data_IF_604392449422
#
_entry.id   IF_604392449422
#
_cell.length_a   1.000
_cell.length_b   1.000
_cell.length_c   1.000
_cell.angle_alpha   90.00
_cell.angle_beta   90.00
_cell.angle_gamma   90.00
#
_symmetry.space_group_name_H-M   'P 1'
#
loop_
_entity.id
_entity.type
_entity.pdbx_description
1 polymer ?
#
# COMPACT_ATOMS: atom_id res chain seq x y z
N UNK A 1 -4.91 10.59 20.00
CA UNK A 1 -4.54 9.55 20.50
C UNK A 1 -5.35 8.29 20.13
N UNK A 2 -4.73 7.10 19.44
CA UNK A 2 -5.67 6.07 19.07
C UNK A 2 -5.39 5.27 19.89
N UNK A 3 -6.29 4.77 20.71
CA UNK A 3 -6.97 3.42 21.45
C UNK A 3 -5.85 2.35 21.28
N UNK A 4 -5.39 1.44 22.43
CA UNK A 4 -5.10 -0.32 21.65
C UNK A 4 -6.27 -1.15 21.01
N UNK A 5 -6.23 -1.24 20.17
CA UNK A 5 -6.64 -2.58 19.71
C UNK A 5 -7.99 -1.98 18.98
N UNK A 6 -8.04 -1.19 18.37
CA UNK A 6 -9.31 -0.94 18.01
C UNK A 6 -8.96 -0.56 16.14
N UNK A 7 -9.75 -0.78 15.71
CA UNK A 7 -10.05 -0.11 14.29
C UNK A 7 -10.50 1.21 13.79
N UNK A 8 -9.06 1.86 13.24
CA UNK A 8 -9.26 3.16 13.38
C UNK A 8 -9.64 3.35 11.82
N UNK A 9 -10.30 4.31 10.69
CA UNK A 9 -10.16 4.70 9.28
C UNK A 9 -10.52 5.85 9.11
N UNK A 10 -9.77 6.31 8.16
CA UNK A 10 -10.45 7.64 7.64
C UNK A 10 -8.94 8.75 7.57
N UNK A 11 -9.29 9.90 7.07
CA UNK A 11 -8.80 11.13 7.53
C UNK A 11 -9.60 12.11 7.54
N UNK A 12 -9.89 13.33 8.76
CA UNK A 12 -9.41 12.22 10.49
C UNK A 12 -9.87 11.01 10.48
N UNK A 13 -8.99 10.66 11.19
CA UNK A 13 -9.07 9.10 11.67
C UNK A 13 -10.52 9.07 12.74
N UNK A 14 -11.17 8.04 12.78
CA UNK A 14 -12.62 8.18 13.18
C UNK A 14 -12.05 6.16 13.89
N UNK A 15 -12.71 6.04 15.13
CA UNK A 15 -12.86 4.69 16.07
C UNK A 15 -13.55 4.32 15.37
N UNK A 16 -13.91 2.86 14.98
CA UNK A 16 -14.83 1.91 14.70
C UNK A 16 -15.77 1.16 15.53
N UNK A 17 -14.29 0.26 16.33
CA UNK A 17 -14.47 -0.64 17.30
C UNK A 17 -13.79 -1.37 17.56
N UNK A 18 -13.51 -2.40 18.44
CA UNK A 18 -12.71 -3.09 19.05
C UNK A 18 -12.03 -4.17 17.87
N UNK A 19 -10.74 -4.64 17.54
CA UNK A 19 -10.17 -5.85 16.83
C UNK A 19 -10.71 -7.32 17.73
N UNK A 20 -11.15 -8.11 16.80
CA UNK A 20 -11.28 -9.33 17.42
C UNK A 20 -9.77 -9.91 17.70
N UNK A 21 -9.62 -11.04 18.07
CA UNK A 21 -8.21 -11.99 18.65
C UNK A 21 -8.13 -12.08 16.84
N UNK A 22 -8.95 -12.68 16.25
CA UNK A 22 -8.51 -13.23 15.09
C UNK A 22 -7.87 -12.09 14.01
N UNK A 23 -8.49 -11.00 13.82
CA UNK A 23 -7.97 -9.69 12.83
C UNK A 23 -6.33 -9.85 13.96
N UNK A 24 -6.31 -9.38 15.07
CA UNK A 24 -5.05 -9.30 15.25
C UNK A 24 -4.00 -10.44 15.09
N UNK A 25 -4.46 -11.69 15.76
CA UNK A 25 -3.42 -12.83 15.19
C UNK A 25 -3.03 -12.55 13.68
N UNK A 26 -4.00 -12.23 12.85
CA UNK A 26 -3.92 -12.33 11.25
C UNK A 26 -2.95 -11.43 10.73
N UNK A 27 -2.84 -9.96 11.64
CA UNK A 27 -1.99 -9.21 11.56
C UNK A 27 -0.39 -9.19 12.13
N UNK A 28 -0.50 -10.09 12.81
CA UNK A 28 0.84 -10.45 13.94
C UNK A 28 1.52 -11.26 12.86
N UNK A 29 0.89 -12.57 12.32
CA UNK A 29 1.50 -13.26 11.41
C UNK A 29 1.80 -12.54 10.04
N UNK A 30 1.32 -11.93 9.66
CA UNK A 30 1.68 -10.82 8.20
C UNK A 30 2.87 -10.41 8.62
N UNK A 31 2.64 -9.69 9.43
CA UNK A 31 3.83 -8.82 10.51
C UNK A 31 5.09 -9.83 10.62
N UNK A 32 5.45 -11.42 11.19
CA UNK A 32 6.23 -11.57 10.71
C UNK A 32 6.97 -12.58 9.61
N UNK A 33 6.27 -12.28 8.37
CA UNK A 33 6.69 -12.69 7.24
C UNK A 33 7.61 -11.90 6.77
N UNK A 34 7.00 -10.20 7.02
CA UNK A 34 8.29 -9.26 7.11
C UNK A 34 9.54 -9.33 7.35
N UNK A 35 9.37 -9.70 8.75
CA UNK A 35 10.91 -9.76 10.00
C UNK A 35 11.43 -11.47 9.35
N UNK A 36 10.55 -12.20 8.55
CA UNK A 36 11.35 -13.48 8.38
C UNK A 36 11.95 -13.07 6.74
N UNK A 37 11.38 -12.24 5.75
CA UNK A 37 12.50 -11.47 4.70
C UNK A 37 13.56 -11.01 5.14
N UNK A 38 13.86 -10.11 6.40
CA UNK A 38 14.51 -9.73 6.66
C UNK A 38 15.90 -10.59 7.21
N UNK A 39 15.46 -11.87 7.82
CA UNK A 39 16.33 -12.80 7.92
C UNK A 39 16.92 -13.17 6.56
N UNK A 40 16.21 -13.86 5.83
CA UNK A 40 16.45 -14.63 4.86
C UNK A 40 17.30 -13.45 3.46
N UNK A 41 16.91 -12.16 3.91
CA UNK A 41 18.03 -11.19 3.14
C UNK A 41 19.71 -11.31 3.18
N UNK A 42 20.00 -12.09 4.38
CA UNK A 42 21.25 -12.60 4.18
C UNK A 42 21.74 -13.34 3.87
N UNK A 43 20.49 -14.29 3.04
CA UNK A 43 21.28 -15.38 2.36
C UNK A 43 20.63 -15.54 0.73
N UNK A 44 19.91 -14.44 0.57
CA UNK A 44 18.70 -14.65 -0.43
C UNK A 44 19.37 -12.84 -1.57
N UNK A 45 20.17 -12.15 -0.70
CA UNK A 45 20.39 -10.88 -1.68
C UNK A 45 22.22 -10.84 -1.97
N UNK A 46 22.80 -9.83 -2.99
CA UNK A 46 23.83 -10.34 -3.07
C UNK A 46 24.04 -8.93 -3.57
N UNK A 47 24.99 -7.91 -3.31
CA UNK A 47 25.56 -6.87 -3.98
C UNK A 47 25.23 -6.52 -5.47
N UNK A 48 24.53 -5.61 -5.85
CA UNK A 48 24.64 -5.60 -7.50
C UNK A 48 25.14 -4.33 -7.72
N UNK A 49 25.88 -3.95 -9.19
CA UNK A 49 25.95 -3.37 -9.42
C UNK A 49 24.88 -2.13 -10.38
N UNK A 50 25.21 -0.64 -9.80
CA UNK A 50 24.02 -0.17 -10.77
C UNK A 50 24.37 0.36 -12.02
N UNK A 51 23.29 0.00 -13.13
CA UNK A 51 23.57 0.70 -14.46
C UNK A 51 23.95 1.85 -14.51
N UNK A 52 24.98 2.57 -15.39
CA UNK A 52 25.44 3.74 -15.29
C UNK A 52 24.55 4.27 -16.49
N UNK A 53 23.78 3.63 -17.55
CA UNK A 53 22.84 4.21 -18.25
C UNK A 53 20.94 3.23 -18.34
N UNK A 54 20.48 4.02 -19.04
CA UNK A 54 19.01 3.43 -19.27
C UNK A 54 19.08 2.14 -20.15
N UNK A 55 18.95 1.13 -19.91
CA UNK A 55 18.38 -0.03 -20.73
C UNK A 55 17.91 -0.07 -21.95
N UNK A 56 18.65 -0.44 -22.95
CA UNK A 56 18.26 -0.04 -24.71
C UNK A 56 16.55 -1.10 -24.75
N UNK A 57 15.92 0.15 -25.03
CA UNK A 57 14.15 -0.63 -25.09
C UNK A 57 13.66 -1.22 -23.66
N UNK A 58 14.29 -0.36 -22.55
CA UNK A 58 13.17 -0.91 -21.26
C UNK A 58 12.24 -0.41 -21.35
N UNK A 59 10.99 -1.69 -21.25
CA UNK A 59 10.01 -1.69 -21.16
C UNK A 59 9.39 -0.20 -20.00
N UNK A 60 7.98 0.33 -20.60
CA UNK A 60 7.52 1.27 -19.72
C UNK A 60 6.40 0.99 -19.74
N UNK A 61 5.10 0.75 -18.48
CA UNK A 61 3.87 0.68 -18.18
C UNK A 61 3.37 1.82 -18.86
N UNK A 62 2.49 1.79 -19.70
CA UNK A 62 1.40 2.86 -20.23
C UNK A 62 -0.01 3.02 -19.47
N UNK A 63 0.18 3.43 -18.55
CA UNK A 63 -1.04 3.53 -18.25
C UNK A 63 -2.37 4.57 -18.65
N UNK A 64 -3.20 3.57 -19.05
CA UNK A 64 -4.42 4.50 -20.01
C UNK A 64 -4.93 5.56 -19.79
N UNK A 65 -5.22 6.38 -20.71
CA UNK A 65 -5.49 8.02 -20.45
C UNK A 65 -6.87 8.20 -18.89
N UNK A 66 -6.85 8.12 -18.15
CA UNK A 66 -7.79 8.74 -17.19
C UNK A 66 -7.66 10.10 -16.91
N UNK A 67 -8.70 10.76 -17.04
CA UNK A 67 -8.83 11.87 -16.67
C UNK A 67 -10.21 11.72 -15.16
N UNK A 68 -9.76 11.70 -14.11
CA UNK A 68 -10.62 11.86 -12.86
C UNK A 68 -10.88 12.70 -12.81
N UNK A 69 -11.03 14.06 -13.07
CA UNK A 69 -11.41 15.37 -13.09
C UNK A 69 -12.87 15.65 -14.17
N UNK A 70 -12.69 14.13 -15.60
CA UNK A 70 -14.04 14.47 -16.13
C UNK A 70 -15.54 13.74 -15.54
N UNK A 71 -14.74 12.73 -14.64
CA UNK A 71 -15.61 12.00 -14.20
C UNK A 71 -16.40 12.45 -12.81
N UNK A 72 -16.13 13.06 -12.13
CA UNK A 72 -15.78 14.14 -10.84
C UNK A 72 -17.11 15.39 -11.16
N UNK A 73 -16.68 16.28 -12.27
CA UNK A 73 -17.20 17.43 -12.98
C UNK A 73 -18.33 17.16 -13.86
N UNK A 74 -18.41 15.74 -14.63
CA UNK A 74 -19.65 15.25 -15.15
C UNK A 74 -20.99 15.03 -13.43
N UNK A 75 -20.08 14.48 -12.56
CA UNK A 75 -21.15 13.96 -11.85
C UNK A 75 -21.50 15.02 -10.75
N UNK A 76 -20.90 16.27 -10.44
CA UNK A 76 -21.13 17.52 -10.12
C UNK A 76 -21.82 18.82 -10.78
N UNK A 77 -21.96 18.20 -12.41
CA UNK A 77 -22.74 18.97 -13.15
C UNK A 77 -24.60 18.57 -13.28
N UNK A 78 -24.95 17.21 -12.47
CA UNK A 78 -26.16 16.65 -12.39
C UNK A 78 -26.76 17.08 -10.93
N UNK A 79 -26.26 17.85 -9.83
CA UNK A 79 -27.03 18.22 -8.65
C UNK A 79 -27.86 19.51 -9.19
N UNK A 80 -29.27 19.26 -8.91
CA UNK A 80 -30.19 20.95 -8.86
C UNK A 80 -29.83 21.97 -8.09
#
# INVERSE_FOLDING_TARGET
EIPANVMAVGAPAKVLRELSEQEIDWKSRGTDVYRQLAVDARTKLAPAQPLAEVEAGRRRVTAPEYDPLVVERAALSGRP
#
